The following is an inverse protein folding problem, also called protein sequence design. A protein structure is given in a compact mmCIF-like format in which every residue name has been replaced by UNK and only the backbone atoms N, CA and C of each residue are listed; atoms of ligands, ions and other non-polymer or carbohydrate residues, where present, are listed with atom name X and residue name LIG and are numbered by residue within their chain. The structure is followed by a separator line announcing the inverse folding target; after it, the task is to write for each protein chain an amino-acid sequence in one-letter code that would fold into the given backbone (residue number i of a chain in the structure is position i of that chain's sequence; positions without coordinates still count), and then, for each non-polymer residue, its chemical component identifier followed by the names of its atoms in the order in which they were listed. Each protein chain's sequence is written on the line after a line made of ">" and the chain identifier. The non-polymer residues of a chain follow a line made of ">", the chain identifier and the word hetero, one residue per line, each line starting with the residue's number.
data_IF_766906546522
#
_entry.id   IF_766906546522
#
_cell.length_a   1.000
_cell.length_b   1.000
_cell.length_c   1.000
_cell.angle_alpha   90.00
_cell.angle_beta   90.00
_cell.angle_gamma   90.00
#
_symmetry.space_group_name_H-M   'P 1'
#
loop_
_entity.id
_entity.type
_entity.pdbx_description
1 polymer ?
#
# COMPACT_ATOMS: atom_id res chain seq x y z
N UNK A 1 -40.72 -16.06 -3.89
CA UNK A 1 -40.78 -14.76 -4.78
C UNK A 1 -39.17 -14.69 -5.20
N UNK A 2 -38.83 -14.58 -6.26
CA UNK A 2 -37.34 -14.53 -6.54
C UNK A 2 -37.03 -13.03 -6.67
N UNK A 3 -35.87 -12.50 -6.23
CA UNK A 3 -35.76 -11.12 -6.18
C UNK A 3 -34.84 -11.05 -7.48
N UNK A 4 -35.70 -10.57 -8.40
CA UNK A 4 -34.49 -9.97 -9.81
C UNK A 4 -33.74 -8.98 -9.41
N UNK A 5 -32.39 -9.08 -9.20
CA UNK A 5 -31.67 -8.21 -9.73
C UNK A 5 -31.09 -8.07 -10.79
N UNK A 6 -30.74 -6.69 -10.75
CA UNK A 6 -30.12 -6.06 -12.22
C UNK A 6 -28.38 -5.99 -11.91
N UNK A 7 -27.82 -7.42 -12.37
CA UNK A 7 -26.88 -7.76 -12.44
C UNK A 7 -25.31 -6.47 -13.22
N UNK A 8 -26.03 -5.33 -14.45
CA UNK A 8 -25.47 -4.80 -14.99
C UNK A 8 -25.43 -3.58 -13.92
N UNK A 9 -26.16 -3.07 -12.80
CA UNK A 9 -26.31 -1.79 -11.81
C UNK A 9 -25.23 -2.00 -10.70
N UNK A 10 -25.80 -3.57 -10.21
CA UNK A 10 -24.19 -4.34 -9.59
C UNK A 10 -23.29 -4.56 -9.54
N UNK A 11 -22.49 -4.48 -10.69
CA UNK A 11 -21.38 -4.69 -11.66
C UNK A 11 -20.96 -2.86 -11.04
N UNK A 12 -21.54 -1.97 -11.94
CA UNK A 12 -21.33 -0.17 -11.89
C UNK A 12 -21.28 -0.20 -10.50
N UNK A 13 -22.19 -0.94 -9.17
CA UNK A 13 -22.07 -0.21 -7.79
C UNK A 13 -21.10 -0.75 -7.63
N UNK A 14 -20.50 -1.84 -7.70
CA UNK A 14 -19.19 -2.36 -7.05
C UNK A 14 -18.07 -1.51 -8.06
N UNK A 15 -18.00 -1.33 -9.56
CA UNK A 15 -16.67 -0.60 -10.21
C UNK A 15 -16.42 0.91 -8.82
N UNK A 16 -17.50 1.58 -9.11
CA UNK A 16 -17.75 2.98 -8.07
C UNK A 16 -16.73 2.67 -6.94
N UNK A 17 -17.81 1.77 -5.92
CA UNK A 17 -16.85 1.70 -4.36
C UNK A 17 -15.01 1.51 -5.11
N UNK A 18 -14.81 0.39 -5.42
CA UNK A 18 -13.50 0.25 -5.77
C UNK A 18 -12.76 1.56 -6.42
N UNK A 19 -13.05 2.29 -6.94
CA UNK A 19 -12.31 3.48 -7.44
C UNK A 19 -12.45 4.38 -6.59
N UNK A 20 -13.50 4.74 -5.45
CA UNK A 20 -13.57 5.17 -4.35
C UNK A 20 -12.56 4.97 -3.01
N UNK A 21 -12.74 3.65 -3.12
CA UNK A 21 -11.38 3.11 -1.63
C UNK A 21 -9.90 3.39 -2.70
N UNK A 22 -9.76 3.35 -4.13
CA UNK A 22 -8.38 3.34 -4.31
C UNK A 22 -8.16 5.17 -4.16
N UNK A 23 -9.07 6.11 -4.81
CA UNK A 23 -9.47 7.16 -4.43
C UNK A 23 -8.40 7.68 -2.83
N UNK A 24 -8.93 6.68 -1.70
CA UNK A 24 -9.00 7.36 -0.45
C UNK A 24 -7.32 6.67 -0.20
N UNK A 25 -7.23 5.32 -0.74
CA UNK A 25 -5.88 5.07 -0.37
C UNK A 25 -4.85 6.65 -1.15
N UNK A 26 -5.27 6.68 -2.65
CA UNK A 26 -4.22 7.31 -3.42
C UNK A 26 -4.15 9.07 -2.48
N UNK A 27 -4.99 9.26 -1.51
CA UNK A 27 -5.15 10.85 -0.92
C UNK A 27 -3.85 10.50 0.42
N UNK A 28 -4.27 9.26 0.99
CA UNK A 28 -3.31 9.05 2.35
C UNK A 28 -1.96 8.81 1.65
N UNK A 29 -1.39 8.31 0.55
CA UNK A 29 0.00 7.78 -0.14
C UNK A 29 0.33 9.12 -0.53
N UNK A 30 -0.29 10.17 -1.87
CA UNK A 30 0.04 10.87 -2.49
C UNK A 30 -0.30 12.80 -1.65
N UNK A 31 -0.63 12.70 -0.43
CA UNK A 31 -1.48 13.77 0.25
C UNK A 31 -0.64 13.79 0.97
N UNK A 32 0.84 12.90 1.56
CA UNK A 32 1.72 13.71 2.72
C UNK A 32 2.96 14.39 1.86
N UNK A 33 3.06 15.50 2.72
CA UNK A 33 4.03 16.26 2.85
C UNK A 33 5.32 15.14 2.43
N UNK A 34 6.06 16.25 1.79
CA UNK A 34 7.71 15.89 1.50
C UNK A 34 8.47 15.62 2.19
N UNK A 35 8.08 16.70 3.70
CA UNK A 35 8.86 16.09 4.57
C UNK A 35 8.43 14.73 5.87
N UNK A 36 7.15 14.66 5.91
CA UNK A 36 6.42 12.94 5.86
C UNK A 36 7.07 11.99 5.12
N UNK A 37 7.04 12.02 3.84
CA UNK A 37 7.41 11.11 3.33
C UNK A 37 9.08 10.66 3.49
N UNK A 38 9.78 11.82 3.56
CA UNK A 38 11.09 11.62 4.22
C UNK A 38 11.25 11.24 5.60
N UNK A 39 10.63 11.80 6.54
CA UNK A 39 11.03 11.00 7.56
C UNK A 39 10.32 9.82 7.62
N UNK A 40 9.20 9.19 7.32
CA UNK A 40 9.10 7.90 6.86
C UNK A 40 10.19 7.00 6.07
N UNK A 41 10.84 7.09 5.13
CA UNK A 41 12.06 6.85 4.64
C UNK A 41 13.50 6.59 5.48
N UNK A 42 13.40 7.47 6.18
CA UNK A 42 14.40 7.18 6.99
C UNK A 42 14.20 6.69 8.03
N UNK A 43 12.84 6.62 8.98
CA UNK A 43 12.69 5.89 10.10
C UNK A 43 13.05 4.17 9.09
N UNK A 44 12.11 3.85 8.33
CA UNK A 44 12.99 2.28 6.97
C UNK A 44 14.06 2.31 7.40
N UNK A 45 14.92 3.21 6.75
CA UNK A 45 16.19 3.15 6.41
C UNK A 45 17.21 3.02 7.58
N UNK A 46 16.81 3.43 8.91
CA UNK A 46 16.97 3.11 10.34
C UNK A 46 17.17 1.81 10.66
N UNK A 47 15.56 1.03 10.27
CA UNK A 47 15.48 0.16 11.03
C UNK A 47 15.79 -0.91 9.76
N UNK A 48 15.98 -1.05 8.69
CA UNK A 48 17.16 -1.93 7.50
C UNK A 48 18.16 -1.99 8.34
N UNK A 49 19.03 -0.69 8.27
CA UNK A 49 20.66 -0.89 8.81
C UNK A 49 20.49 -1.87 9.74
N UNK A 50 20.03 -1.30 11.09
CA UNK A 50 19.80 -1.80 12.31
C UNK A 50 19.48 -3.67 12.22
N UNK A 51 18.99 -3.85 11.54
CA UNK A 51 18.57 -5.21 11.23
C UNK A 51 19.76 -5.84 10.21
N UNK A 52 20.12 -5.18 9.25
CA UNK A 52 20.91 -5.62 8.62
C UNK A 52 22.83 -5.68 9.62
N UNK A 53 22.69 -5.12 10.32
CA UNK A 53 23.91 -4.93 11.01
C UNK A 53 23.97 -6.33 11.79
N UNK A 54 22.79 -7.06 12.19
CA UNK A 54 22.60 -8.09 13.28
C UNK A 54 22.92 -9.67 12.39
N UNK A 55 22.99 -9.10 10.82
CA UNK A 55 22.96 -10.78 10.47
C UNK A 55 24.58 -11.14 10.20
N UNK A 56 24.57 -12.23 10.83
CA UNK A 56 25.75 -12.93 10.79
C UNK A 56 26.41 -13.49 9.53
N UNK A 57 25.69 -13.29 8.45
CA UNK A 57 26.04 -13.87 6.92
C UNK A 57 25.84 -12.34 5.69
N UNK A 58 26.87 -12.08 5.16
CA UNK A 58 26.97 -11.13 4.09
C UNK A 58 25.04 -10.97 3.61
N UNK A 59 24.50 -10.04 3.36
CA UNK A 59 23.26 -9.42 2.46
C UNK A 59 23.54 -9.99 1.40
N UNK A 60 24.49 -10.87 0.75
CA UNK A 60 24.73 -10.93 -0.69
C UNK A 60 23.58 -11.95 -1.26
N UNK A 61 23.07 -12.64 -0.63
CA UNK A 61 21.78 -13.97 -0.30
C UNK A 61 20.30 -13.57 -0.23
N UNK A 62 20.64 -11.89 -0.42
CA UNK A 62 18.74 -11.69 -0.44
C UNK A 62 18.69 -10.70 -1.80
N UNK A 63 17.82 -12.05 -2.30
CA UNK A 63 16.89 -11.46 -3.61
C UNK A 63 16.04 -11.13 -2.81
N UNK A 64 15.56 -10.00 -2.99
CA UNK A 64 14.49 -8.91 -2.87
C UNK A 64 13.07 -9.43 -3.94
N UNK A 65 12.20 -9.35 -3.85
CA UNK A 65 10.40 -10.05 -4.16
C UNK A 65 10.48 -8.52 -4.24
#
# INVERSE_FOLDING_TARGET
>A
MAEIINLRQARKAKARATNAAKGEANRIAFGRTKLEKLATEKAKTQTKTRLDGHLLTKATNHEPD
#
